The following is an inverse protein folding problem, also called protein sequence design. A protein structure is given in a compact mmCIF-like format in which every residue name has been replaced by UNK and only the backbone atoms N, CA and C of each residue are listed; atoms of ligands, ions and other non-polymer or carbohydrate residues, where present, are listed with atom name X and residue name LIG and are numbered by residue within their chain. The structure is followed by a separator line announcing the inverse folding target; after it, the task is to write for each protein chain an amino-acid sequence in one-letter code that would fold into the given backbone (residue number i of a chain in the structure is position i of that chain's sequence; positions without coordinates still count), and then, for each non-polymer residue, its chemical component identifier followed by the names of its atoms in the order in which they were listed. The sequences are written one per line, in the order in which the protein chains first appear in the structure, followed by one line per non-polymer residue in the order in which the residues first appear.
data_IF_340479437246
#
_entry.id   IF_340479437246
#
_cell.length_a   1.000
_cell.length_b   1.000
_cell.length_c   1.000
_cell.angle_alpha   90.00
_cell.angle_beta   90.00
_cell.angle_gamma   90.00
#
_symmetry.space_group_name_H-M   'P 1'
#
loop_
_entity.id
_entity.type
_entity.pdbx_description
1 polymer ?
#
# COMPACT_ATOMS: atom_id res chain seq x y z
N UNK A 1 7.96 16.93 7.90
CA UNK A 1 7.48 15.21 8.21
C UNK A 1 7.52 14.79 9.58
N UNK A 2 6.87 14.35 10.26
CA UNK A 2 6.71 14.26 11.61
C UNK A 2 7.23 12.64 11.57
N UNK A 3 8.45 12.37 12.04
CA UNK A 3 8.80 11.16 12.02
C UNK A 3 8.24 10.13 13.39
N UNK A 4 7.01 10.69 14.13
CA UNK A 4 6.05 9.82 14.64
C UNK A 4 5.54 9.15 13.59
N UNK A 5 4.41 9.54 12.59
CA UNK A 5 4.02 9.27 11.05
C UNK A 5 4.93 7.81 10.48
N UNK A 6 6.01 8.15 10.50
CA UNK A 6 6.89 7.15 9.75
C UNK A 6 6.67 5.96 10.80
N UNK A 7 7.18 6.11 11.81
CA UNK A 7 7.03 5.17 12.82
C UNK A 7 6.33 4.27 12.95
N UNK A 8 5.09 5.15 13.28
CA UNK A 8 3.31 4.26 13.34
C UNK A 8 2.96 3.26 11.72
N UNK A 9 3.53 4.49 10.89
CA UNK A 9 3.54 3.72 9.10
C UNK A 9 3.98 2.64 9.04
N UNK A 10 5.66 2.70 9.36
CA UNK A 10 6.54 1.74 8.97
C UNK A 10 5.82 -0.01 10.00
N UNK A 11 5.66 0.59 11.47
CA UNK A 11 4.63 -1.00 11.73
C UNK A 11 3.83 -1.07 11.35
N UNK A 12 2.90 -0.58 11.26
CA UNK A 12 1.76 -1.17 10.10
C UNK A 12 2.26 -1.44 8.87
N UNK A 13 2.78 -0.91 7.80
CA UNK A 13 3.48 -1.70 6.74
C UNK A 13 4.20 -3.13 6.94
N UNK A 14 4.88 -3.03 7.66
CA UNK A 14 5.49 -4.57 8.23
C UNK A 14 4.84 -5.50 8.76
N UNK A 15 3.22 -5.40 8.86
CA UNK A 15 2.43 -6.03 9.04
C UNK A 15 1.83 -6.71 8.38
N UNK A 16 1.80 -5.51 6.79
CA UNK A 16 1.34 -6.03 5.39
C UNK A 16 2.20 -6.48 4.39
N UNK A 17 3.49 -5.50 4.53
CA UNK A 17 5.00 -6.22 3.98
C UNK A 17 5.35 -7.70 4.06
N UNK A 18 4.75 -9.16 3.65
CA UNK A 18 5.30 -10.04 4.32
C UNK A 18 7.00 -10.79 3.59
N UNK A 19 7.17 -10.17 2.51
CA UNK A 19 8.26 -10.64 1.85
C UNK A 19 9.21 -9.25 2.63
N UNK A 20 9.09 -8.42 3.61
CA UNK A 20 10.09 -7.61 3.94
C UNK A 20 10.74 -6.29 2.92
N UNK A 21 10.21 -5.92 2.22
CA UNK A 21 10.88 -5.01 1.21
C UNK A 21 10.44 -3.73 1.00
N UNK A 22 9.54 -3.39 2.14
CA UNK A 22 9.82 -2.00 2.42
C UNK A 22 8.95 -1.34 1.81
N UNK A 23 7.75 -1.96 1.02
CA UNK A 23 6.65 -1.66 0.26
C UNK A 23 5.41 -2.88 0.95
N UNK A 24 4.20 -2.48 0.27
CA UNK A 24 3.08 -3.29 0.07
C UNK A 24 2.52 -3.35 -1.45
N UNK A 25 3.36 -4.70 -2.27
CA UNK A 25 2.27 -4.97 -3.34
C UNK A 25 1.16 -5.18 -3.37
N UNK A 26 0.84 -4.68 -4.49
CA UNK A 26 -0.46 -5.19 -5.05
C UNK A 26 -0.98 -6.67 -4.51
N UNK A 27 -0.25 -7.72 -4.81
CA UNK A 27 -0.48 -9.02 -4.50
C UNK A 27 -0.34 -9.30 -3.12
N UNK A 28 -0.03 -8.39 -2.05
CA UNK A 28 0.26 -8.63 -0.64
C UNK A 28 -1.16 -7.61 0.11
N UNK A 29 -1.48 -6.49 -0.44
CA UNK A 29 -2.67 -6.14 -0.25
C UNK A 29 -3.85 -6.71 0.14
N UNK A 30 -4.05 -7.56 -1.66
CA UNK A 30 -5.08 -8.24 -1.94
C UNK A 30 -4.93 -9.81 -1.08
N UNK A 31 -3.40 -10.34 -0.59
CA UNK A 31 -3.71 -11.42 0.08
C UNK A 31 -4.13 -11.27 1.12
N UNK A 32 -4.08 -10.08 1.90
CA UNK A 32 -4.70 -9.41 3.03
C UNK A 32 -5.92 -9.19 3.04
N UNK A 33 -6.76 -8.69 1.98
CA UNK A 33 -8.32 -8.54 1.95
C UNK A 33 -9.37 -9.80 1.98
N UNK A 34 -7.81 -11.25 2.23
CA UNK A 34 -9.20 -12.20 2.19
C UNK A 34 -8.79 -12.82 0.54
N UNK A 35 -8.53 -13.60 0.17
CA UNK A 35 -7.76 -13.81 -0.98
C UNK A 35 -8.73 -14.43 -2.25
N UNK A 36 -9.97 -13.76 -2.15
CA UNK A 36 -11.31 -14.20 -2.41
C UNK A 36 -11.96 -12.55 -3.39
N UNK A 37 -11.05 -11.91 -3.50
CA UNK A 37 -11.90 -10.68 -4.02
C UNK A 37 -12.09 -11.55 -5.36
N UNK A 38 -13.17 -10.87 -6.12
CA UNK A 38 -13.69 -10.68 -7.58
C UNK A 38 -13.42 -9.98 -8.47
N UNK A 39 -13.03 -10.54 -9.64
CA UNK A 39 -12.30 -9.63 -10.62
C UNK A 39 -12.65 -8.35 -10.99
N UNK A 40 -14.04 -7.71 -10.03
CA UNK A 40 -14.78 -6.78 -10.01
C UNK A 40 -13.81 -5.60 -9.20
N UNK A 41 -13.64 -6.60 -7.95
CA UNK A 41 -12.99 -5.61 -6.53
C UNK A 41 -11.57 -5.99 -7.00
N UNK A 42 -10.74 -6.26 -7.65
CA UNK A 42 -9.73 -6.75 -8.14
C UNK A 42 -9.45 -5.37 -8.34
N UNK A 43 -10.11 -4.93 -9.71
CA UNK A 43 -10.09 -3.81 -10.85
C UNK A 43 -10.16 -2.95 -9.99
N UNK A 44 -11.07 -2.52 -9.28
CA UNK A 44 -11.10 -0.91 -8.66
C UNK A 44 -10.23 -1.38 -7.21
N UNK A 45 -9.81 -1.95 -6.51
CA UNK A 45 -8.65 -1.94 -5.36
C UNK A 45 -7.38 -1.66 -6.48
N UNK A 46 -7.05 -1.82 -7.25
CA UNK A 46 -6.01 -1.79 -8.01
C UNK A 46 -5.97 -0.45 -8.85
N UNK A 47 -7.25 0.42 -9.28
CA UNK A 47 -7.01 1.50 -9.48
C UNK A 47 -6.79 2.55 -8.38
N UNK A 48 -7.59 2.38 -7.20
CA UNK A 48 -7.15 3.07 -5.93
C UNK A 48 -5.61 2.90 -5.81
N UNK A 49 -5.27 1.57 -5.87
CA UNK A 49 -3.43 1.12 -5.71
C UNK A 49 -3.00 2.11 -6.70
N UNK A 50 -2.69 1.91 -7.95
CA UNK A 50 -2.50 2.78 -8.69
C UNK A 50 -1.95 4.03 -8.68
N UNK A 51 -3.60 4.71 -7.52
CA UNK A 51 -3.38 6.60 -7.79
C UNK A 51 -2.78 6.51 -6.46
N UNK A 52 -2.10 5.18 -6.00
CA UNK A 52 -0.89 5.54 -4.31
C UNK A 52 0.25 5.13 -5.12
N UNK A 53 0.47 4.55 -5.69
CA UNK A 53 1.46 4.52 -6.84
C UNK A 53 1.89 5.11 -7.44
N UNK A 54 2.58 6.72 -6.71
CA UNK A 54 2.59 7.45 -7.53
C UNK A 54 4.29 7.45 -8.49
N UNK A 55 4.89 6.38 -8.08
CA UNK A 55 6.53 6.61 -9.12
C UNK A 55 6.37 5.16 -9.80
N UNK A 56 4.86 3.97 -10.11
CA UNK A 56 5.08 3.28 -10.70
C UNK A 56 5.88 1.76 -10.69
N UNK A 57 6.30 1.88 -9.46
CA UNK A 57 7.13 0.63 -9.35
C UNK A 57 6.50 -0.56 -8.55
N UNK A 58 5.14 -0.16 -8.40
CA UNK A 58 4.06 -1.66 -8.40
C UNK A 58 4.03 -1.92 -6.99
N UNK A 59 4.79 -1.05 -6.29
CA UNK A 59 4.46 -1.16 -4.40
C UNK A 59 4.20 -0.38 -3.96
N UNK A 60 3.57 0.44 -2.90
CA UNK A 60 3.45 1.43 -2.69
C UNK A 60 4.19 1.58 -1.22
N UNK A 61 5.19 2.69 -1.40
CA UNK A 61 6.16 2.77 0.15
C UNK A 61 5.24 3.68 0.95
N UNK A 62 5.76 3.83 2.42
CA UNK A 62 5.77 4.53 3.13
C UNK A 62 5.56 5.64 2.97
N UNK A 63 6.59 6.48 1.95
CA UNK A 63 6.54 7.59 1.48
C UNK A 63 5.45 8.07 0.38
N UNK A 64 5.16 7.54 -0.24
CA UNK A 64 4.16 7.72 -1.55
C UNK A 64 2.75 7.42 -0.99
N UNK A 65 2.29 6.39 0.54
CA UNK A 65 1.42 6.54 1.00
C UNK A 65 1.03 7.93 2.10
N UNK A 66 1.83 8.74 2.51
CA UNK A 66 1.92 9.84 3.59
C UNK A 66 1.90 10.31 2.30
N UNK A 67 2.40 10.49 1.17
CA UNK A 67 1.67 11.58 0.01
C UNK A 67 0.39 11.96 -0.38
N UNK A 68 0.38 10.50 -0.97
CA UNK A 68 -1.42 10.57 -1.01
C UNK A 68 -2.08 10.80 -0.46
N UNK A 69 -1.73 10.10 1.45
CA UNK A 69 -2.54 10.71 2.49
C UNK A 69 -2.42 12.02 2.43
N UNK A 70 -1.84 12.99 2.69
CA UNK A 70 -1.73 14.04 2.69
C UNK A 70 -2.58 15.00 1.71
N UNK A 71 -2.54 14.51 0.26
CA UNK A 71 -3.08 15.21 -0.82
C UNK A 71 -4.60 14.69 -0.90
N UNK A 72 -5.14 13.96 0.20
CA UNK A 72 -6.69 13.90 0.34
C UNK A 72 -7.07 14.43 1.17
#
# INVERSE_FOLDING_TARGET
MDDRQLAQLSRIFKTYDKDGSGGVTFAEWVAMKNYTLSSDQEKREKGWYDQADANGDKKVTIGEWIDWKSSQ
#
